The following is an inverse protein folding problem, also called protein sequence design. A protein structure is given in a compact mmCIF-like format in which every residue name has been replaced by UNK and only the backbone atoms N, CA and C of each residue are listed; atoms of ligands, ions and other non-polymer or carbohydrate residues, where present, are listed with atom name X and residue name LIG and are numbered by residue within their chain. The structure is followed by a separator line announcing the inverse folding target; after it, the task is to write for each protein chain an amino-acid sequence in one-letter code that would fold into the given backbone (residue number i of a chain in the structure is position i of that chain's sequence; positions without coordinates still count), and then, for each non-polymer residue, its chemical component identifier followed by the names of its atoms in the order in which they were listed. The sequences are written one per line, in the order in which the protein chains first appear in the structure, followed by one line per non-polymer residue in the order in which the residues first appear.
data_IF_994384325877
#
_entry.id   IF_994384325877
#
_cell.length_a   1.000
_cell.length_b   1.000
_cell.length_c   1.000
_cell.angle_alpha   90.00
_cell.angle_beta   90.00
_cell.angle_gamma   90.00
#
_symmetry.space_group_name_H-M   'P 1'
#
loop_
_entity.id
_entity.type
_entity.pdbx_description
1 polymer ?
#
# COMPACT_ATOMS: atom_id res chain seq x y z
N UNK A 1 -20.90 20.95 -17.99
CA UNK A 1 -20.63 22.28 -17.26
C UNK A 1 -19.93 22.45 -15.70
N UNK A 2 -20.35 21.89 -14.95
CA UNK A 2 -19.81 22.02 -13.24
C UNK A 2 -18.12 20.58 -13.60
N UNK A 3 -18.29 19.48 -14.34
CA UNK A 3 -17.14 18.79 -14.24
C UNK A 3 -16.35 19.73 -15.05
N UNK A 4 -16.35 19.89 -16.36
CA UNK A 4 -15.98 20.81 -17.35
C UNK A 4 -15.07 21.98 -16.78
N UNK A 5 -15.54 22.80 -16.14
CA UNK A 5 -14.91 24.13 -15.26
C UNK A 5 -13.80 23.32 -14.40
N UNK A 6 -14.42 22.72 -13.52
CA UNK A 6 -13.42 21.94 -12.81
C UNK A 6 -12.53 21.45 -12.65
N UNK A 7 -12.57 20.64 -14.24
CA UNK A 7 -11.09 20.40 -14.76
C UNK A 7 -10.26 21.24 -15.18
N UNK A 8 -11.01 22.41 -15.75
CA UNK A 8 -10.08 23.42 -15.94
C UNK A 8 -9.37 24.00 -15.32
N UNK A 9 -9.55 24.27 -13.85
CA UNK A 9 -9.49 24.94 -12.95
C UNK A 9 -7.95 23.95 -12.03
N UNK A 10 -7.96 22.73 -12.28
CA UNK A 10 -7.14 21.59 -11.85
C UNK A 10 -6.00 21.76 -12.66
N UNK A 11 -6.47 21.51 -14.17
CA UNK A 11 -5.14 22.03 -15.14
C UNK A 11 -4.55 23.42 -15.01
N UNK A 12 -4.61 24.15 -14.92
CA UNK A 12 -4.49 26.13 -14.66
C UNK A 12 -3.33 25.28 -13.05
N UNK A 13 -3.76 25.06 -12.06
CA UNK A 13 -3.25 24.73 -10.42
C UNK A 13 -2.14 23.70 -11.23
N UNK A 14 -2.24 22.69 -12.28
CA UNK A 14 -0.84 21.51 -12.28
C UNK A 14 0.21 22.46 -13.15
N UNK A 15 -0.52 23.03 -14.14
CA UNK A 15 0.36 23.85 -15.06
C UNK A 15 1.16 24.95 -14.31
N UNK A 16 0.37 25.64 -13.39
CA UNK A 16 0.78 26.40 -12.47
C UNK A 16 1.90 26.19 -11.06
N UNK A 17 1.79 24.71 -11.04
CA UNK A 17 2.50 23.80 -9.83
C UNK A 17 4.07 23.45 -10.73
N UNK A 18 3.55 22.96 -11.94
CA UNK A 18 4.75 22.57 -12.69
C UNK A 18 5.91 23.66 -13.41
N UNK A 19 5.26 24.34 -13.40
CA UNK A 19 5.93 26.17 -13.65
C UNK A 19 6.79 26.70 -12.75
N UNK A 20 6.73 25.58 -11.22
CA UNK A 20 7.17 26.28 -9.65
C UNK A 20 6.88 27.85 -9.97
N UNK A 21 5.44 27.87 -10.40
CA UNK A 21 4.99 29.67 -9.74
C UNK A 21 4.44 29.43 -8.49
N UNK A 22 4.26 30.83 -8.11
CA UNK A 22 3.78 30.87 -7.30
C UNK A 22 1.84 30.95 -7.10
N UNK A 23 1.37 29.45 -6.25
CA UNK A 23 -0.19 29.09 -6.23
C UNK A 23 -0.87 29.65 -4.65
N UNK A 24 -1.72 30.12 -4.98
CA UNK A 24 -2.38 31.00 -3.90
C UNK A 24 -3.85 30.11 -3.56
N UNK A 25 -3.36 28.82 -4.40
CA UNK A 25 -4.56 27.49 -4.12
C UNK A 25 -6.33 27.91 -4.47
N UNK A 26 -6.65 28.97 -4.88
CA UNK A 26 -7.77 29.44 -5.12
C UNK A 26 -8.55 28.48 -6.61
N UNK A 27 -7.61 28.28 -7.80
CA UNK A 27 -7.95 27.52 -8.35
C UNK A 27 -8.65 25.85 -8.18
N UNK A 28 -7.35 25.34 -7.24
CA UNK A 28 -7.54 24.47 -6.44
C UNK A 28 -8.97 24.22 -5.68
N UNK A 29 -9.10 25.39 -4.84
CA UNK A 29 -10.14 25.73 -4.04
C UNK A 29 -11.79 25.46 -4.91
N UNK A 30 -11.62 26.18 -5.92
CA UNK A 30 -12.93 26.51 -6.86
C UNK A 30 -13.22 24.73 -7.43
N UNK A 31 -11.81 24.55 -7.83
CA UNK A 31 -12.49 22.98 -8.60
C UNK A 31 -12.64 21.91 -7.46
N UNK A 32 -11.89 21.86 -6.34
CA UNK A 32 -12.28 21.07 -5.66
C UNK A 32 -14.40 21.30 -5.17
N UNK A 33 -14.50 21.92 -4.56
CA UNK A 33 -15.88 22.94 -4.57
C UNK A 33 -16.81 22.23 -5.62
N UNK A 34 -16.50 22.62 -6.86
CA UNK A 34 -17.00 22.23 -8.19
C UNK A 34 -17.31 20.62 -8.27
N UNK A 35 -16.39 20.02 -7.57
CA UNK A 35 -16.41 18.10 -7.75
C UNK A 35 -17.27 17.70 -6.47
N UNK A 36 -17.45 18.67 -5.41
CA UNK A 36 -18.04 18.03 -4.45
C UNK A 36 -19.42 18.59 -4.48
N UNK A 37 -20.15 19.43 -5.97
CA UNK A 37 -21.41 19.50 -6.22
C UNK A 37 -21.25 18.57 -6.79
N UNK A 38 -20.83 18.46 -7.65
CA UNK A 38 -21.09 17.49 -8.89
C UNK A 38 -20.88 15.90 -8.26
N UNK A 39 -20.12 15.41 -7.14
CA UNK A 39 -20.51 14.50 -6.72
C UNK A 39 -22.11 14.48 -5.62
N UNK A 40 -22.18 15.63 -5.06
CA UNK A 40 -23.45 15.47 -4.73
C UNK A 40 -24.65 15.25 -5.08
N UNK A 41 -24.19 15.91 -6.82
CA UNK A 41 -25.79 15.98 -7.71
C UNK A 41 -25.92 14.23 -8.14
N UNK A 42 -24.57 13.82 -8.63
CA UNK A 42 -24.92 12.04 -8.72
C UNK A 42 -25.28 11.09 -8.16
N UNK A 43 -24.61 11.58 -6.71
CA UNK A 43 -25.64 10.64 -5.59
C UNK A 43 -27.29 11.01 -5.41
N UNK A 44 -27.74 12.01 -5.72
CA UNK A 44 -28.71 12.47 -5.89
C UNK A 44 -29.68 11.52 -6.67
N UNK A 45 -28.69 11.44 -8.37
CA UNK A 45 -29.43 10.84 -9.37
C UNK A 45 -29.16 9.84 -9.60
N UNK A 46 -28.66 8.93 -8.47
CA UNK A 46 -28.05 7.33 -8.73
C UNK A 46 -26.85 6.79 -8.99
N UNK A 47 -26.45 7.87 -9.55
CA UNK A 47 -25.15 7.40 -10.59
C UNK A 47 -24.04 7.09 -9.54
N UNK A 48 -24.39 6.12 -8.66
CA UNK A 48 -23.02 5.76 -7.88
C UNK A 48 -21.42 6.00 -8.85
N UNK A 49 -21.40 5.23 -9.36
CA UNK A 49 -20.49 4.79 -10.20
C UNK A 49 -19.68 5.73 -10.64
N UNK A 50 -20.50 6.76 -11.47
CA UNK A 50 -19.36 7.92 -12.23
C UNK A 50 -19.63 9.17 -10.75
N UNK A 51 -20.00 9.12 -9.62
CA UNK A 51 -19.62 9.68 -8.68
C UNK A 51 -18.23 8.83 -7.71
N UNK A 52 -18.23 7.69 -8.03
CA UNK A 52 -16.63 6.93 -7.82
C UNK A 52 -15.76 7.25 -8.84
N UNK A 53 -16.31 7.65 -9.91
CA UNK A 53 -15.20 7.67 -11.26
C UNK A 53 -14.35 8.71 -10.50
N UNK A 54 -15.51 10.43 -10.89
CA UNK A 54 -14.53 11.71 -10.24
C UNK A 54 -13.92 11.86 -9.04
N UNK A 55 -14.58 10.83 -8.30
CA UNK A 55 -13.72 10.53 -6.84
C UNK A 55 -12.32 10.21 -6.91
N UNK A 56 -12.57 9.43 -7.89
CA UNK A 56 -10.63 8.48 -7.82
C UNK A 56 -10.25 9.65 -9.31
N UNK A 57 -10.80 10.53 -10.02
CA UNK A 57 -9.65 11.08 -11.05
C UNK A 57 -9.60 12.39 -9.91
N UNK A 58 -10.31 12.96 -8.87
CA UNK A 58 -9.40 13.75 -8.22
C UNK A 58 -8.79 13.56 -7.42
N UNK A 59 -8.67 12.67 -6.61
CA UNK A 59 -7.51 12.06 -6.02
C UNK A 59 -6.33 12.05 -6.72
N UNK A 60 -6.06 11.19 -8.25
CA UNK A 60 -5.22 11.42 -9.10
C UNK A 60 -4.67 12.68 -9.21
N UNK A 61 -5.56 13.80 -9.53
CA UNK A 61 -4.94 15.04 -9.96
C UNK A 61 -4.58 15.71 -8.47
N UNK A 62 -4.79 15.24 -7.19
CA UNK A 62 -4.31 15.57 -5.87
C UNK A 62 -2.79 15.03 -5.56
N UNK A 63 -2.89 13.89 -5.63
CA UNK A 63 -1.76 13.11 -5.89
C UNK A 63 -0.33 13.96 -6.60
N UNK A 64 -0.95 14.12 -8.16
CA UNK A 64 0.03 15.02 -8.68
C UNK A 64 0.52 16.21 -8.27
N UNK A 65 -0.23 17.34 -7.30
CA UNK A 65 -0.59 18.32 -6.07
C UNK A 65 0.27 17.84 -5.32
N UNK A 66 0.92 16.52 -5.42
CA UNK A 66 1.75 15.89 -3.81
C UNK A 66 0.70 16.33 -2.63
N UNK A 67 -0.50 16.45 -2.23
CA UNK A 67 -1.59 15.99 -1.87
C UNK A 67 -1.69 14.71 -1.38
N UNK A 68 -0.59 14.54 -0.39
CA UNK A 68 -1.04 12.69 -0.91
C UNK A 68 -1.96 12.22 0.16
N UNK A 69 -2.22 12.93 1.61
CA UNK A 69 -2.99 12.85 2.29
C UNK A 69 -4.81 13.16 2.03
N UNK A 70 -4.83 13.88 1.34
CA UNK A 70 -6.24 14.03 0.71
C UNK A 70 -6.29 12.85 -0.36
N UNK A 71 -5.13 12.61 -1.41
CA UNK A 71 -5.37 11.66 -2.30
C UNK A 71 -5.64 10.62 -1.84
N UNK A 72 -4.86 10.18 -0.70
CA UNK A 72 -5.57 8.51 0.06
C UNK A 72 -6.74 8.56 0.49
N UNK A 73 -7.43 9.50 1.13
CA UNK A 73 -8.88 9.58 1.56
C UNK A 73 -9.70 9.28 0.37
N UNK A 74 -9.46 10.37 -0.60
CA UNK A 74 -10.51 9.74 -1.98
C UNK A 74 -10.29 8.58 -2.80
N UNK A 75 -9.02 7.74 -2.53
CA UNK A 75 -9.04 6.18 -3.21
C UNK A 75 -9.68 5.67 -2.29
N UNK A 76 -9.58 6.00 -0.92
CA UNK A 76 -9.88 4.67 -0.06
C UNK A 76 -12.11 5.15 -0.04
N UNK A 77 -12.28 6.16 -0.50
CA UNK A 77 -13.51 6.47 -0.86
C UNK A 77 -14.08 5.81 -2.15
N UNK A 78 -13.42 6.04 -3.27
CA UNK A 78 -13.64 5.44 -4.50
C UNK A 78 -13.76 4.08 -4.13
N UNK A 79 -12.86 2.98 -3.83
CA UNK A 79 -13.28 1.84 -3.79
C UNK A 79 -14.61 1.25 -2.95
N UNK A 80 -15.01 1.85 -2.21
CA UNK A 80 -16.39 1.62 -1.80
C UNK A 80 -17.58 2.20 -2.79
N UNK A 81 -17.23 2.79 -3.34
CA UNK A 81 -18.34 3.12 -4.83
C UNK A 81 -18.28 1.77 -6.25
N UNK A 82 -17.13 1.08 -6.12
CA UNK A 82 -16.80 0.17 -6.97
C UNK A 82 -17.18 -1.12 -6.86
N UNK A 83 -18.03 -1.53 -5.41
CA UNK A 83 -18.44 -2.84 -5.14
C UNK A 83 -18.05 -4.18 -6.39
N UNK A 84 -18.92 -3.90 -7.40
CA UNK A 84 -19.31 -5.05 -8.25
C UNK A 84 -18.05 -4.53 -8.97
N UNK A 85 -17.37 -3.94 -9.21
CA UNK A 85 -16.43 -3.75 -10.73
C UNK A 85 -15.11 -3.82 -10.09
N UNK A 86 -14.99 -5.38 -10.46
CA UNK A 86 -13.14 -5.41 -10.07
C UNK A 86 -12.24 -4.94 -10.63
N UNK A 87 -12.30 -4.69 -12.25
CA UNK A 87 -11.31 -4.33 -12.65
C UNK A 87 -10.71 -2.87 -12.33
N UNK A 88 -11.84 -1.94 -12.28
CA UNK A 88 -11.26 -0.62 -11.91
C UNK A 88 -11.39 -0.40 -10.35
N UNK A 89 -11.26 -1.11 -9.32
CA UNK A 89 -11.16 -1.46 -7.75
C UNK A 89 -9.48 -2.08 -8.04
N UNK A 90 -9.19 -3.05 -8.39
CA UNK A 90 -7.87 -2.79 -8.76
C UNK A 90 -6.96 -1.82 -9.22
N UNK A 91 -7.41 -0.87 -10.36
CA UNK A 91 -7.08 -0.10 -10.48
C UNK A 91 -6.49 1.39 -8.82
N UNK A 92 -7.59 1.38 -8.81
CA UNK A 92 -7.56 1.74 -7.00
C UNK A 92 -6.89 1.76 -5.97
N UNK A 93 -6.71 0.67 -5.95
CA UNK A 93 -6.24 -0.06 -4.74
C UNK A 93 -5.10 -0.27 -5.63
N UNK A 94 -4.03 -0.43 -6.49
CA UNK A 94 -2.91 0.21 -7.19
C UNK A 94 -2.52 1.32 -6.58
N UNK A 95 -3.04 2.51 -6.76
CA UNK A 95 -2.76 3.84 -6.88
C UNK A 95 -2.80 4.02 -5.00
N UNK A 96 -3.61 3.23 -4.12
CA UNK A 96 -4.22 3.67 -2.90
C UNK A 96 -2.85 3.11 -2.18
N UNK A 97 -1.87 1.62 -2.51
CA UNK A 97 -1.35 0.86 -1.83
C UNK A 97 0.20 1.21 -2.14
N UNK A 98 0.31 2.01 -3.61
CA UNK A 98 1.33 3.03 -3.74
C UNK A 98 1.84 3.98 -3.29
N UNK A 99 0.69 5.33 -3.27
CA UNK A 99 0.90 6.11 -1.89
C UNK A 99 1.07 5.83 -0.48
N UNK A 100 0.80 4.67 0.23
CA UNK A 100 0.55 4.13 1.30
C UNK A 100 2.44 3.80 1.63
N UNK A 101 2.71 3.19 0.33
CA UNK A 101 4.25 2.62 0.35
C UNK A 101 5.35 3.59 0.53
N UNK A 102 4.97 4.54 -0.40
CA UNK A 102 5.26 5.82 -1.05
C UNK A 102 5.81 7.01 0.56
N UNK A 103 4.68 6.94 1.33
CA UNK A 103 4.57 8.04 2.52
C UNK A 103 4.88 6.70 3.88
N UNK A 104 5.63 5.78 3.70
CA UNK A 104 5.84 4.69 4.46
C UNK A 104 4.72 4.20 5.42
N UNK A 105 3.46 4.10 5.35
CA UNK A 105 2.53 3.94 5.94
C UNK A 105 1.88 2.44 5.66
N UNK A 106 3.32 1.52 5.70
CA UNK A 106 3.50 0.07 5.80
C UNK A 106 2.52 -0.85 6.50
N UNK A 107 1.77 -0.43 7.65
CA UNK A 107 0.59 -1.38 7.82
C UNK A 107 -0.46 -1.01 7.18
N UNK A 108 -0.47 0.38 6.54
CA UNK A 108 -2.12 0.20 5.83
C UNK A 108 -2.07 -0.04 4.45
N UNK A 109 -0.47 -0.04 4.08
CA UNK A 109 -0.60 -0.76 2.60
C UNK A 109 -0.73 -2.33 2.91
N UNK A 110 0.01 -3.09 4.17
CA UNK A 110 0.14 -4.23 4.34
C UNK A 110 -1.69 -4.64 4.03
N UNK A 111 -2.77 -3.88 4.58
CA UNK A 111 -4.04 -4.04 5.09
C UNK A 111 -4.65 -3.51 3.38
N UNK A 112 -4.47 -3.08 2.72
CA UNK A 112 -4.65 -2.47 1.49
C UNK A 112 -4.52 -4.00 0.66
N UNK A 113 -3.25 -4.51 0.98
CA UNK A 113 -2.49 -5.24 -0.23
C UNK A 113 -3.42 -6.87 0.17
N UNK A 114 -3.71 -7.04 1.55
CA UNK A 114 -4.49 -8.06 1.81
C UNK A 114 -5.75 -8.40 1.45
N UNK A 115 -6.72 -7.18 1.46
CA UNK A 115 -7.62 -6.69 1.22
C UNK A 115 -7.99 -7.29 -0.54
N UNK A 116 -6.70 -6.37 -1.41
CA UNK A 116 -7.14 -6.92 -2.51
C UNK A 116 -6.78 -8.57 -2.85
N UNK A 117 -6.09 -8.99 -2.68
CA UNK A 117 -5.48 -10.35 -2.86
C UNK A 117 -6.78 -11.13 -2.32
N UNK A 118 -7.62 -11.17 -0.82
CA UNK A 118 -8.82 -11.90 -1.13
C UNK A 118 -9.87 -11.50 -1.92
N UNK A 119 -9.93 -10.71 -2.19
CA UNK A 119 -11.00 -10.25 -3.61
C UNK A 119 -10.56 -11.08 -5.12
N UNK A 120 -9.53 -10.93 -4.89
CA UNK A 120 -8.91 -11.50 -6.44
C UNK A 120 -9.29 -12.76 -6.60
N UNK A 121 -8.73 -13.49 -5.18
CA UNK A 121 -9.21 -14.94 -5.18
C UNK A 121 -10.65 -15.29 -5.00
N UNK A 122 -11.35 -14.32 -4.63
CA UNK A 122 -13.18 -14.55 -4.40
C UNK A 122 -13.68 -14.74 -5.98
N UNK A 123 -13.24 -13.14 -6.38
CA UNK A 123 -14.25 -13.62 -7.38
C UNK A 123 -13.62 -14.54 -8.46
N UNK A 124 -12.24 -14.76 -8.61
CA UNK A 124 -12.14 -15.60 -9.89
C UNK A 124 -10.70 -16.71 -9.71
N UNK A 125 -10.69 -17.61 -8.89
CA UNK A 125 -9.80 -18.37 -8.55
C UNK A 125 -9.10 -19.28 -9.33
N UNK A 126 -9.50 -19.13 -10.61
CA UNK A 126 -9.03 -19.93 -11.81
C UNK A 126 -8.78 -19.20 -13.03
N UNK A 127 -9.13 -17.97 -12.76
CA UNK A 127 -8.32 -16.88 -13.80
C UNK A 127 -6.79 -16.41 -13.87
N UNK A 128 -6.55 -17.32 -15.10
CA UNK A 128 -4.67 -16.72 -15.70
C UNK A 128 -4.77 -15.57 -15.62
N UNK A 129 -5.24 -14.53 -15.85
CA UNK A 129 -5.28 -13.39 -15.98
C UNK A 129 -5.16 -12.58 -15.23
N UNK A 130 -5.20 -13.09 -13.65
CA UNK A 130 -5.24 -12.60 -12.36
C UNK A 130 -3.87 -13.13 -11.68
N UNK A 131 -3.46 -14.42 -12.29
CA UNK A 131 -2.21 -14.81 -11.67
C UNK A 131 -1.15 -14.22 -11.42
N UNK A 132 -0.80 -13.29 -12.40
CA UNK A 132 0.47 -12.27 -12.37
C UNK A 132 0.03 -11.28 -11.31
N UNK A 133 -1.31 -10.59 -11.02
CA UNK A 133 -1.45 -9.47 -10.10
C UNK A 133 -1.58 -10.50 -8.83
N UNK A 134 -1.96 -11.78 -8.50
CA UNK A 134 -1.33 -12.45 -6.96
C UNK A 134 -0.26 -12.48 -7.25
N UNK A 135 0.56 -13.23 -8.27
CA UNK A 135 1.70 -12.92 -7.51
C UNK A 135 2.71 -11.51 -7.17
N UNK A 136 2.64 -10.86 -7.85
CA UNK A 136 2.74 -9.65 -7.47
C UNK A 136 2.09 -9.01 -5.90
N UNK A 137 1.09 -8.77 -5.61
CA UNK A 137 0.57 -8.38 -4.36
C UNK A 137 1.14 -9.28 -3.53
N UNK A 138 1.12 -10.77 -3.63
CA UNK A 138 1.95 -11.42 -2.70
C UNK A 138 3.47 -11.72 -1.91
N UNK A 139 4.12 -10.93 -3.14
CA UNK A 139 5.36 -10.48 -2.82
C UNK A 139 5.51 -9.55 -2.08
N UNK A 140 4.35 -8.33 -2.59
CA UNK A 140 4.17 -7.01 -1.84
C UNK A 140 3.92 -7.22 -0.20
N UNK A 141 2.78 -8.42 -0.09
CA UNK A 141 2.82 -8.90 1.53
C UNK A 141 3.68 -9.20 2.31
N UNK A 142 4.59 -10.06 1.30
CA UNK A 142 5.60 -11.03 1.91
C UNK A 142 6.63 -9.68 2.45
N UNK A 143 6.49 -8.98 1.46
CA UNK A 143 7.92 -7.66 1.90
C UNK A 143 7.43 -6.83 3.31
N UNK A 144 6.17 -7.03 3.11
CA UNK A 144 5.73 -5.48 4.37
C UNK A 144 5.93 -6.09 5.22
N UNK A 145 5.43 -7.60 5.55
CA UNK A 145 5.48 -8.38 6.68
C UNK A 145 6.89 -8.38 7.23
N UNK A 146 7.81 -8.90 6.25
CA UNK A 146 9.14 -9.05 6.72
C UNK A 146 9.82 -7.52 6.94
N UNK A 147 9.32 -6.27 6.38
CA UNK A 147 9.78 -5.05 7.20
C UNK A 147 8.66 -4.47 8.49
N UNK A 148 7.83 -5.18 8.54
CA UNK A 148 6.71 -4.69 9.73
C UNK A 148 7.14 -5.17 11.25
N UNK A 149 7.97 -6.86 11.05
CA UNK A 149 7.96 -7.96 11.85
C UNK A 149 6.83 -8.36 12.81
N UNK A 150 5.74 -8.10 12.30
CA UNK A 150 4.63 -7.95 13.50
C UNK A 150 4.48 -9.23 15.11
N UNK A 151 4.06 -8.88 15.99
CA UNK A 151 4.64 -9.37 17.49
C UNK A 151 3.49 -11.23 16.49
N UNK A 152 3.43 -11.82 17.09
CA UNK A 152 3.32 -12.97 16.95
C UNK A 152 1.88 -13.16 17.62
N UNK A 153 1.75 -12.57 18.51
CA UNK A 153 0.80 -12.92 19.40
C UNK A 153 -0.83 -12.17 18.57
N UNK A 154 -0.25 -10.80 18.07
CA UNK A 154 -1.35 -9.93 17.39
C UNK A 154 -1.17 -10.34 15.62
N UNK A 155 -0.57 -11.33 15.11
CA UNK A 155 -0.49 -11.36 13.82
C UNK A 155 -2.23 -12.02 13.54
N UNK A 156 -2.43 -11.31 12.34
CA UNK A 156 -3.73 -12.55 11.81
C UNK A 156 -3.47 -13.05 11.05
N UNK A 157 -4.43 -14.16 10.50
CA UNK A 157 -4.20 -15.55 10.57
C UNK A 157 -3.85 -15.62 8.73
N UNK A 158 -4.26 -14.40 8.32
CA UNK A 158 -4.03 -14.55 6.87
C UNK A 158 -1.87 -14.07 6.85
N UNK A 159 -1.95 -13.11 7.63
CA UNK A 159 -0.43 -12.97 7.82
C UNK A 159 0.80 -13.71 8.06
N UNK A 160 0.10 -14.80 9.11
CA UNK A 160 0.55 -15.86 9.53
C UNK A 160 0.58 -16.99 8.30
N UNK A 161 -0.60 -17.31 7.73
CA UNK A 161 -0.16 -18.29 6.69
C UNK A 161 0.40 -17.55 5.77
N UNK A 162 0.62 -16.90 5.32
CA UNK A 162 1.59 -16.21 4.48
C UNK A 162 2.90 -16.20 4.69
N UNK A 163 3.24 -15.53 5.94
CA UNK A 163 4.73 -16.32 6.81
C UNK A 163 4.92 -18.06 6.99
N UNK A 164 4.35 -18.49 7.16
CA UNK A 164 4.26 -20.00 7.30
C UNK A 164 4.54 -20.58 5.90
N UNK A 165 3.73 -19.95 4.95
CA UNK A 165 4.57 -20.49 3.56
C UNK A 165 5.86 -20.29 2.90
N UNK A 166 6.63 -19.32 3.60
CA UNK A 166 7.61 -19.06 3.48
C UNK A 166 9.36 -19.51 4.53
N UNK A 167 8.64 -19.91 5.80
CA UNK A 167 9.34 -20.14 6.57
C UNK A 167 9.81 -21.79 7.33
N UNK A 168 8.43 -22.74 6.54
CA UNK A 168 8.17 -23.63 6.88
C UNK A 168 8.87 -25.07 6.02
N UNK A 169 9.40 -26.31 5.70
CA UNK A 169 9.24 -26.47 4.81
C UNK A 169 8.54 -28.08 4.54
N UNK A 170 6.47 -27.38 4.54
CA UNK A 170 5.67 -28.00 3.96
C UNK A 170 5.54 -27.52 2.69
N UNK A 171 6.14 -28.31 1.93
CA UNK A 171 6.48 -28.60 0.53
C UNK A 171 4.82 -29.91 0.00
N UNK A 172 5.30 -30.88 0.65
CA UNK A 172 4.32 -31.70 1.06
C UNK A 172 2.82 -32.32 1.49
N UNK A 173 2.24 -31.03 2.07
CA UNK A 173 0.98 -31.07 2.66
C UNK A 173 0.30 -29.81 2.73
N UNK A 174 0.97 -28.97 1.73
CA UNK A 174 -0.54 -27.93 1.17
C UNK A 174 -0.17 -27.51 0.19
N UNK A 175 -0.91 -27.59 -0.68
CA UNK A 175 -1.89 -27.41 -1.43
C UNK A 175 -1.42 -25.71 -2.05
N UNK A 176 -0.64 -25.88 -2.35
CA UNK A 176 0.47 -24.39 -2.05
C UNK A 176 0.12 -23.25 -2.93
N UNK A 177 0.71 -22.14 -2.18
CA UNK A 177 0.04 -20.70 -2.67
C UNK A 177 0.97 -20.59 -4.20
N UNK A 178 1.45 -22.06 -4.80
CA UNK A 178 2.33 -21.15 -5.71
C UNK A 178 1.82 -21.82 -7.42
N UNK A 179 0.37 -21.47 -7.33
CA UNK A 179 0.32 -21.94 -8.79
C UNK A 179 0.06 -20.71 -9.67
N UNK A 180 0.99 -19.32 -9.06
CA UNK A 180 1.20 -18.55 -10.08
C UNK A 180 2.61 -17.99 -9.86
N UNK A 181 3.15 -18.63 -8.81
CA UNK A 181 5.01 -17.72 -8.47
C UNK A 181 5.67 -19.15 -9.28
N UNK A 182 6.75 -18.77 -10.01
CA UNK A 182 7.78 -19.84 -10.41
C UNK A 182 8.58 -19.96 -9.52
N UNK A 183 8.99 -21.05 -9.36
CA UNK A 183 9.39 -21.87 -8.58
C UNK A 183 10.33 -21.67 -7.80
N UNK A 184 11.66 -21.12 -8.52
CA UNK A 184 13.15 -20.86 -8.21
C UNK A 184 12.86 -19.01 -7.76
N UNK A 185 11.95 -18.33 -7.87
CA UNK A 185 11.32 -17.07 -7.22
C UNK A 185 11.16 -17.47 -5.78
N UNK A 186 10.23 -18.64 -5.70
CA UNK A 186 9.47 -18.77 -4.56
C UNK A 186 10.39 -19.25 -3.45
N UNK A 187 11.60 -20.33 -4.23
CA UNK A 187 12.59 -20.92 -3.56
C UNK A 187 13.85 -19.79 -2.61
N UNK A 188 13.87 -18.30 -3.61
CA UNK A 188 14.50 -17.08 -3.26
C UNK A 188 13.94 -16.10 -2.41
N UNK A 189 12.35 -15.86 -2.36
CA UNK A 189 11.76 -15.37 -1.58
C UNK A 189 11.40 -15.91 -0.07
N UNK A 190 11.63 -17.28 -0.30
CA UNK A 190 11.93 -17.94 1.03
C UNK A 190 13.51 -17.56 1.79
N UNK A 191 14.75 -18.07 1.30
CA UNK A 191 15.42 -17.61 1.13
C UNK A 191 16.15 -16.34 1.87
N UNK A 192 15.21 -15.07 1.30
CA UNK A 192 15.01 -13.78 1.54
C UNK A 192 14.38 -13.68 2.97
N UNK A 193 13.42 -14.43 3.34
CA UNK A 193 12.96 -14.44 4.82
C UNK A 193 13.69 -15.04 5.48
N UNK A 194 14.09 -16.19 5.40
CA UNK A 194 15.48 -17.06 6.54
C UNK A 194 16.21 -16.02 6.79
N UNK A 195 16.92 -15.43 5.53
CA UNK A 195 17.92 -14.43 5.92
C UNK A 195 17.91 -13.30 6.68
N UNK A 196 16.42 -12.80 6.54
CA UNK A 196 15.89 -11.68 7.49
C UNK A 196 15.52 -12.48 8.98
N UNK A 197 15.36 -13.47 9.05
CA UNK A 197 15.14 -13.92 10.40
C UNK A 197 16.27 -13.91 11.07
N UNK A 198 17.24 -14.95 10.39
CA UNK A 198 18.73 -14.74 10.73
C UNK A 198 19.47 -13.57 11.30
N UNK A 199 19.10 -12.18 10.75
CA UNK A 199 19.63 -10.53 10.38
C UNK A 199 20.92 -11.26 9.78
N UNK A 200 20.76 -12.50 8.60
CA UNK A 200 22.09 -12.36 7.90
C UNK A 200 22.13 -11.10 6.55
N UNK A 201 22.71 -9.75 6.58
CA UNK A 201 22.84 -9.00 5.76
C UNK A 201 23.75 -9.27 4.84
N UNK A 202 24.90 -10.07 4.84
CA UNK A 202 25.72 -10.49 3.76
C UNK A 202 24.95 -11.39 2.62
N UNK A 203 23.75 -12.19 3.56
CA UNK A 203 23.61 -12.83 2.48
C UNK A 203 22.35 -12.46 2.25
N UNK A 204 21.74 -11.52 2.04
CA UNK A 204 20.32 -10.79 1.81
C UNK A 204 21.00 -9.82 0.42
N UNK A 205 22.22 -9.49 0.74
CA UNK A 205 23.69 -8.52 -0.13
C UNK A 205 23.59 -9.42 -1.68
N UNK A 206 23.89 -10.70 -1.24
CA UNK A 206 24.02 -11.57 -2.16
C UNK A 206 22.48 -11.83 -3.26
N UNK A 207 21.72 -12.06 -2.34
CA UNK A 207 20.29 -12.87 -2.99
C UNK A 207 19.65 -11.31 -3.61
N UNK A 208 20.03 -10.33 -3.55
CA UNK A 208 19.34 -9.17 -3.92
C UNK A 208 19.77 -9.18 -5.21
N UNK A 209 21.03 -9.56 -6.11
CA UNK A 209 21.19 -9.96 -7.52
C UNK A 209 20.50 -10.82 -8.07
N UNK A 210 20.30 -11.68 -7.27
CA UNK A 210 18.87 -13.17 -8.24
C UNK A 210 17.40 -12.67 -7.82
N UNK A 211 17.47 -11.83 -7.41
CA UNK A 211 16.45 -11.40 -7.12
C UNK A 211 15.59 -9.92 -8.35
N UNK A 212 16.95 -9.42 -8.69
CA UNK A 212 16.38 -8.20 -9.39
C UNK A 212 16.48 -9.20 -11.18
N UNK A 213 17.13 -10.54 -11.23
CA UNK A 213 16.93 -11.49 -12.46
C UNK A 213 15.48 -12.02 -12.92
N UNK A 214 14.68 -11.89 -11.71
CA UNK A 214 13.76 -12.62 -11.67
C UNK A 214 12.45 -12.01 -12.67
N UNK A 215 11.68 -12.53 -13.26
CA UNK A 215 10.62 -11.77 -14.36
C UNK A 215 9.68 -11.59 -13.83
N UNK A 216 9.57 -11.78 -12.57
CA UNK A 216 8.17 -11.31 -11.67
C UNK A 216 8.44 -10.31 -10.59
N UNK A 217 9.80 -9.72 -10.28
CA UNK A 217 9.88 -9.01 -9.86
C UNK A 217 9.49 -7.60 -10.70
N UNK A 218 8.90 -6.62 -9.96
CA UNK A 218 8.59 -5.27 -10.30
C UNK A 218 9.70 -4.00 -9.49
N UNK A 219 9.53 -2.79 -10.07
CA UNK A 219 10.44 -2.36 -9.71
C UNK A 219 10.04 -1.65 -7.80
N UNK A 220 8.87 -1.82 -7.79
CA UNK A 220 8.12 -1.95 -6.41
C UNK A 220 8.33 -2.76 -5.57
N UNK A 221 8.50 -4.17 -6.04
CA UNK A 221 9.28 -5.13 -4.98
C UNK A 221 10.36 -5.19 -4.57
N UNK A 222 11.37 -4.53 -5.85
CA UNK A 222 12.43 -4.00 -5.23
C UNK A 222 13.06 -2.85 -4.27
N UNK A 223 12.28 -1.89 -4.53
CA UNK A 223 12.15 -0.27 -3.29
C UNK A 223 11.85 -1.10 -1.99
N UNK A 224 10.47 -2.15 -1.92
CA UNK A 224 10.59 -2.51 -0.75
C UNK A 224 11.74 -2.92 -0.17
N UNK A 225 12.18 -4.09 -1.00
CA UNK A 225 13.57 -4.90 -0.25
C UNK A 225 14.52 -4.12 -0.24
N UNK A 226 14.71 -2.82 -0.40
CA UNK A 226 15.94 -1.88 -0.23
C UNK A 226 15.60 -1.46 1.14
N UNK A 227 14.21 -0.87 0.95
CA UNK A 227 13.87 -0.51 2.59
C UNK A 227 13.90 -1.64 3.80
N UNK A 228 13.19 -3.11 3.17
CA UNK A 228 13.99 -4.26 4.09
C UNK A 228 15.32 -4.10 4.44
N UNK A 229 16.34 -4.16 3.64
CA UNK A 229 17.37 -3.82 4.10
C UNK A 229 18.20 -2.81 4.99
N UNK A 230 17.50 -1.44 4.29
CA UNK A 230 17.55 -0.23 5.25
C UNK A 230 17.26 -0.98 6.86
N UNK A 231 16.15 -1.22 6.97
CA UNK A 231 15.85 -1.58 8.40
C UNK A 231 16.33 -3.12 9.16
N UNK A 232 16.85 -3.24 8.81
CA UNK A 232 17.77 -4.55 8.89
C UNK A 232 19.25 -4.17 9.70
N UNK A 233 19.21 -3.42 9.00
CA UNK A 233 20.95 -2.37 8.61
C UNK A 233 21.16 -1.61 9.73
N UNK A 234 19.61 -1.87 10.49
CA UNK A 234 19.72 -0.72 11.86
C UNK A 234 19.57 1.01 11.66
N UNK A 235 19.69 1.24 9.43
CA UNK A 235 19.49 2.46 9.64
C UNK A 235 18.10 3.05 9.89
N UNK A 236 17.25 2.83 10.53
CA UNK A 236 15.85 3.14 10.65
C UNK A 236 15.55 3.39 12.01
N UNK A 237 16.78 3.19 13.19
CA UNK A 237 16.50 3.31 14.66
C UNK A 237 16.86 4.78 15.27
N UNK A 238 16.84 5.81 15.10
CA UNK A 238 16.77 7.38 15.74
C UNK A 238 15.99 7.92 16.36
N UNK A 239 14.76 7.34 16.08
CA UNK A 239 13.27 8.46 15.57
C UNK A 239 12.00 7.44 16.70
N UNK A 240 12.53 6.33 17.30
CA UNK A 240 10.80 5.76 17.89
C UNK A 240 11.99 5.22 19.29
N UNK A 241 12.64 5.90 20.38
CA UNK A 241 12.33 5.62 21.58
C UNK A 241 12.33 7.03 21.85
N UNK A 242 11.15 7.82 21.87
CA UNK A 242 10.38 8.59 23.06
C UNK A 242 8.95 8.04 22.68
N UNK A 243 8.41 7.25 24.12
CA UNK A 243 6.99 7.36 24.91
C UNK A 243 6.50 6.49 25.42
N UNK A 244 7.06 5.86 26.69
CA UNK A 244 6.73 5.75 27.58
C UNK A 244 7.83 5.38 28.89
N UNK A 245 7.90 6.79 29.31
CA UNK A 245 7.85 6.49 31.17
C UNK A 245 7.88 7.74 31.62
N UNK A 246 7.00 8.89 32.13
CA UNK A 246 6.95 9.96 32.95
C UNK A 246 5.57 9.82 33.35
N UNK A 247 5.93 10.33 34.82
CA UNK A 247 4.55 10.17 35.75
C UNK A 247 4.08 8.63 36.16
N UNK A 248 4.07 8.38 37.44
CA UNK A 248 3.98 8.77 38.81
C UNK A 248 4.95 8.07 39.64
N UNK A 249 5.38 9.09 40.68
CA UNK A 249 4.57 9.83 41.90
C UNK A 249 5.34 10.67 43.08
N UNK A 250 6.03 11.55 42.94
CA UNK A 250 6.41 12.34 43.79
C UNK A 250 5.88 12.21 45.05
N UNK A 251 5.05 12.13 46.01
CA UNK A 251 4.75 12.42 47.13
C UNK A 251 5.96 12.62 48.35
N UNK A 252 5.85 13.96 48.81
CA UNK A 252 6.40 14.37 49.85
C UNK A 252 5.38 15.29 50.67
N UNK A 253 5.06 14.95 52.07
CA UNK A 253 5.10 15.37 52.94
C UNK A 253 5.07 14.95 54.18
N UNK A 254 5.90 15.02 55.20
CA UNK A 254 5.96 14.54 56.76
C UNK A 254 4.43 14.76 57.34
N UNK A 255 4.11 13.53 58.37
CA UNK A 255 3.76 14.44 59.77
C UNK A 255 4.17 13.42 61.07
N UNK A 256 4.99 13.76 61.94
CA UNK A 256 5.02 12.85 63.26
C UNK A 256 6.36 12.22 63.37
#
# INVERSE_FOLDING_TARGET
MLLEAASIFIEIELQTHQSNTLSYHENLSLALAAYQLAQKNLREQNERYLAGLITFQVGLHLEMLEKFHESERLFSMAIDSFQDLLAIQICVYQKLINIRIDNEKFNLALQATTNLIERLVKTSPNDISYRRLLASYDILRLFLLLILQPHPQRLRADYAKTLDAYTWEVYEKLNIPTSYLDETLFYLLQSITLAVQARDLKHIDQLEYDLNQQSQISPRHMHLFHILKQKISGHFIDTFKFDQQTSTTGDVADYR
#
